data_IF_508895733488
#
_entry.id   IF_508895733488
#
_cell.length_a   1.000
_cell.length_b   1.000
_cell.length_c   1.000
_cell.angle_alpha   90.00
_cell.angle_beta   90.00
_cell.angle_gamma   90.00
#
_symmetry.space_group_name_H-M   'P 1'
#
loop_
_entity.id
_entity.type
_entity.pdbx_description
1 polymer ?
#
# COMPACT_ATOMS: atom_id res chain seq x y z
N UNK A 1 20.37 -31.70 4.24
CA UNK A 1 19.19 -31.93 4.58
C UNK A 1 18.33 -30.65 4.79
N UNK A 2 18.00 -29.80 4.67
CA UNK A 2 17.38 -28.71 5.55
C UNK A 2 15.81 -29.63 5.33
N UNK A 3 15.47 -29.37 7.13
CA UNK A 3 14.24 -29.40 7.18
C UNK A 3 12.88 -28.48 6.65
N UNK A 4 12.36 -29.07 5.60
CA UNK A 4 11.13 -27.75 5.30
C UNK A 4 10.47 -27.59 6.87
N UNK A 5 10.59 -26.08 7.58
CA UNK A 5 9.34 -26.22 8.36
C UNK A 5 8.31 -26.32 7.82
N UNK A 6 7.52 -27.25 8.85
CA UNK A 6 6.18 -27.12 7.85
C UNK A 6 5.11 -25.61 8.30
N UNK A 7 4.87 -25.10 6.49
CA UNK A 7 4.40 -23.90 6.51
C UNK A 7 3.14 -23.73 7.26
N UNK A 8 2.77 -23.02 8.54
CA UNK A 8 1.63 -23.05 9.24
C UNK A 8 0.55 -22.90 8.91
N UNK A 9 -0.41 -23.71 9.31
CA UNK A 9 -1.92 -23.86 9.48
C UNK A 9 -2.58 -22.81 7.95
N UNK A 10 -2.37 -21.61 8.44
CA UNK A 10 -2.81 -19.87 7.75
C UNK A 10 -1.90 -19.70 6.74
N UNK A 11 -0.48 -20.42 6.10
CA UNK A 11 -0.16 -20.55 4.69
C UNK A 11 -1.02 -22.18 4.07
N UNK A 12 -0.95 -22.69 4.67
CA UNK A 12 -1.96 -23.64 4.00
C UNK A 12 -3.05 -23.42 3.53
N UNK A 13 -3.65 -22.62 4.70
CA UNK A 13 -5.34 -22.14 4.38
C UNK A 13 -4.97 -21.57 2.91
N UNK A 14 -4.35 -20.62 3.11
CA UNK A 14 -4.12 -19.50 2.26
C UNK A 14 -3.86 -20.16 0.47
N UNK A 15 -2.84 -20.88 0.93
CA UNK A 15 -2.75 -21.84 -0.35
C UNK A 15 -4.09 -22.23 -1.15
N UNK A 16 -4.94 -22.67 -0.59
CA UNK A 16 -5.90 -23.14 -0.95
C UNK A 16 -6.94 -22.79 -1.37
N UNK A 17 -7.19 -21.20 -0.53
CA UNK A 17 -8.22 -20.59 -0.72
C UNK A 17 -7.84 -19.49 -1.75
N UNK A 18 -6.25 -19.54 -2.25
CA UNK A 18 -5.81 -18.58 -3.50
C UNK A 18 -6.26 -19.78 -4.68
N UNK A 19 -6.44 -20.87 -4.96
CA UNK A 19 -6.51 -21.79 -5.91
C UNK A 19 -7.86 -21.26 -5.96
N UNK A 20 -8.94 -21.89 -5.02
CA UNK A 20 -10.25 -21.65 -5.37
C UNK A 20 -10.91 -20.77 -5.65
N UNK A 21 -9.67 -19.15 -5.38
CA UNK A 21 -10.50 -17.66 -5.83
C UNK A 21 -9.70 -17.81 -7.58
N UNK A 22 -9.02 -18.53 -7.94
CA UNK A 22 -8.31 -18.08 -8.82
C UNK A 22 -9.26 -18.92 -9.96
N UNK A 23 -9.63 -20.21 -9.53
CA UNK A 23 -10.57 -20.99 -10.21
C UNK A 23 -12.06 -20.63 -10.61
N UNK A 24 -12.54 -19.79 -9.36
CA UNK A 24 -13.88 -18.58 -9.70
C UNK A 24 -13.51 -17.66 -10.57
N UNK A 25 -11.95 -17.24 -10.71
CA UNK A 25 -12.72 -16.05 -11.66
C UNK A 25 -12.18 -16.79 -13.06
N UNK A 26 -11.08 -17.08 -13.20
CA UNK A 26 -11.70 -18.37 -14.33
C UNK A 26 -12.68 -18.70 -15.26
N UNK A 27 -13.66 -19.22 -14.07
CA UNK A 27 -14.95 -19.95 -14.61
C UNK A 27 -15.72 -18.74 -15.13
N UNK A 28 -15.73 -17.09 -14.35
CA UNK A 28 -16.43 -16.71 -14.90
C UNK A 28 -15.75 -15.45 -16.24
N UNK A 29 -14.61 -15.84 -16.37
CA UNK A 29 -14.71 -15.62 -17.70
C UNK A 29 -14.63 -16.34 -18.74
N UNK A 30 -15.01 -17.75 -18.24
CA UNK A 30 -15.61 -18.70 -19.22
C UNK A 30 -17.02 -18.69 -19.91
N UNK A 31 -17.47 -18.06 -18.08
CA UNK A 31 -18.97 -17.81 -18.64
C UNK A 31 -19.13 -16.50 -19.39
N UNK A 32 -18.35 -15.84 -19.50
CA UNK A 32 -18.57 -14.60 -20.22
C UNK A 32 -17.98 -14.25 -21.91
N UNK A 33 -17.46 -15.46 -22.52
CA UNK A 33 -16.82 -16.16 -23.76
C UNK A 33 -18.35 -16.31 -24.08
N UNK A 34 -18.49 -15.43 -25.25
CA UNK A 34 -19.43 -15.95 -26.26
C UNK A 34 -19.42 -17.15 -26.72
N UNK A 35 -20.07 -18.34 -26.53
CA UNK A 35 -19.81 -19.34 -26.91
C UNK A 35 -19.94 -19.14 -28.98
N UNK A 36 -18.69 -19.35 -29.23
CA UNK A 36 -18.48 -19.30 -30.57
C UNK A 36 -19.00 -20.02 -31.30
N UNK A 37 -20.04 -20.81 -31.97
CA UNK A 37 -20.06 -21.16 -33.41
C UNK A 37 -19.93 -20.88 -34.22
N UNK A 38 -18.89 -21.78 -34.61
CA UNK A 38 -17.74 -21.85 -35.72
C UNK A 38 -19.38 -22.10 -36.94
N UNK A 39 -19.99 -20.88 -37.50
CA UNK A 39 -20.36 -21.32 -39.01
C UNK A 39 -19.23 -20.60 -40.07
N UNK A 40 -18.91 -22.20 -40.61
CA UNK A 40 -17.84 -21.95 -41.75
C UNK A 40 -19.17 -22.28 -42.91
N UNK A 41 -19.34 -21.08 -43.61
CA UNK A 41 -19.87 -21.34 -44.50
C UNK A 41 -19.59 -20.37 -45.59
N UNK A 42 -18.85 -20.58 -46.50
CA UNK A 42 -19.11 -19.97 -48.37
C UNK A 42 -19.37 -19.10 -48.26
N UNK A 43 -18.28 -18.18 -49.57
CA UNK A 43 -18.85 -17.04 -49.80
C UNK A 43 -19.90 -17.79 -51.16
N UNK A 44 -21.20 -16.72 -51.66
CA UNK A 44 -20.45 -16.44 -53.14
C UNK A 44 -20.95 -15.09 -53.40
N UNK A 45 -20.31 -14.66 -54.04
CA UNK A 45 -20.18 -13.72 -55.06
C UNK A 45 -21.43 -13.12 -55.70
N UNK A 46 -22.19 -11.94 -56.06
CA UNK A 46 -22.87 -11.54 -57.54
C UNK A 46 -23.65 -10.43 -56.70
N UNK A 47 -23.35 -9.09 -57.16
CA UNK A 47 -23.98 -8.15 -57.78
C UNK A 47 -24.80 -6.78 -57.07
N UNK A 48 -24.99 -5.81 -57.65
CA UNK A 48 -24.99 -4.49 -57.45
C UNK A 48 -26.87 -4.62 -57.60
N UNK A 49 -27.34 -3.75 -56.63
CA UNK A 49 -28.71 -3.06 -57.05
C UNK A 49 -28.99 -1.81 -55.72
N UNK A 50 -29.21 -0.61 -55.87
CA UNK A 50 -29.48 0.68 -56.11
C UNK A 50 -30.79 0.78 -54.92
N UNK A 51 -30.86 1.33 -53.99
CA UNK A 51 -32.12 2.19 -53.85
C UNK A 51 -31.50 3.47 -52.82
N UNK A 52 -31.86 4.65 -53.18
CA UNK A 52 -31.78 5.79 -52.40
C UNK A 52 -33.20 6.09 -51.80
N UNK A 53 -33.36 6.40 -51.07
CA UNK A 53 -34.55 7.15 -50.25
C UNK A 53 -34.48 8.27 -49.32
N UNK A 54 -34.03 9.56 -49.94
CA UNK A 54 -34.21 10.90 -49.49
C UNK A 54 -35.26 10.88 -48.25
N UNK A 55 -34.89 11.66 -46.80
CA UNK A 55 -35.84 12.14 -46.43
C UNK A 55 -34.83 13.82 -45.88
N UNK A 56 -36.00 14.50 -46.79
CA UNK A 56 -35.67 15.91 -46.68
C UNK A 56 -36.40 16.82 -45.92
N UNK A 57 -35.77 17.73 -44.95
CA UNK A 57 -36.14 19.09 -45.00
C UNK A 57 -36.18 19.52 -43.55
N UNK A 58 -36.65 20.69 -42.75
CA UNK A 58 -36.27 22.16 -43.37
C UNK A 58 -35.03 22.70 -42.40
N UNK A 59 -33.96 23.29 -42.57
CA UNK A 59 -34.07 25.39 -42.57
C UNK A 59 -34.44 25.89 -40.79
N UNK A 60 -33.39 26.34 -40.61
CA UNK A 60 -33.30 27.93 -40.15
C UNK A 60 -32.03 28.12 -40.47
N UNK A 61 -31.53 29.89 -41.04
CA UNK A 61 -30.51 30.31 -40.88
C UNK A 61 -31.26 31.86 -41.23
N UNK A 62 -30.22 32.98 -41.25
CA UNK A 62 -29.32 33.59 -41.01
C UNK A 62 -28.89 34.05 -39.98
N UNK A 63 -27.46 34.64 -39.47
CA UNK A 63 -26.80 35.96 -39.87
C UNK A 63 -25.49 35.65 -39.79
N UNK A 64 -25.04 36.62 -40.44
CA UNK A 64 -23.40 36.30 -41.11
C UNK A 64 -22.39 37.09 -39.81
N UNK A 65 -20.79 36.97 -40.32
CA UNK A 65 -19.83 37.92 -40.38
C UNK A 65 -18.88 37.20 -40.97
N UNK A 66 -17.92 36.98 -41.88
CA UNK A 66 -17.04 37.23 -42.55
C UNK A 66 -15.44 37.57 -42.24
N UNK A 67 -15.03 37.09 -42.58
CA UNK A 67 -13.38 37.37 -43.28
C UNK A 67 -12.24 36.37 -43.49
N UNK A 68 -11.95 35.68 -44.46
CA UNK A 68 -10.68 35.72 -45.38
C UNK A 68 -10.00 34.64 -44.70
N UNK A 69 -9.40 33.87 -45.19
CA UNK A 69 -8.39 33.48 -45.80
C UNK A 69 -6.96 33.18 -44.64
N UNK A 70 -5.69 31.97 -45.25
CA UNK A 70 -5.66 31.17 -46.25
C UNK A 70 -5.54 29.50 -46.13
N UNK A 71 -5.34 29.00 -47.19
CA UNK A 71 -4.84 27.77 -47.13
C UNK A 71 -3.45 26.97 -47.04
N UNK A 72 -3.83 26.14 -46.06
CA UNK A 72 -2.42 25.37 -46.37
C UNK A 72 -2.44 23.41 -46.01
N UNK A 73 -2.42 22.83 -46.99
CA UNK A 73 -2.37 21.39 -46.73
C UNK A 73 -0.87 20.85 -46.68
N UNK A 74 -0.89 20.15 -44.94
CA UNK A 74 0.34 19.98 -45.17
C UNK A 74 -0.09 18.24 -44.33
N UNK A 75 0.28 17.29 -45.30
CA UNK A 75 0.90 15.88 -44.90
C UNK A 75 1.02 15.38 -43.84
N UNK A 76 0.43 14.21 -43.15
CA UNK A 76 0.82 13.46 -41.82
C UNK A 76 2.31 12.86 -42.16
N UNK A 77 3.41 13.16 -41.71
CA UNK A 77 4.16 11.69 -41.70
C UNK A 77 4.13 11.02 -40.90
N UNK A 78 4.27 9.78 -41.25
CA UNK A 78 4.59 8.25 -40.53
C UNK A 78 5.64 8.25 -39.54
N UNK A 79 4.57 7.33 -38.49
CA UNK A 79 5.47 6.85 -37.13
C UNK A 79 6.72 6.35 -37.56
N UNK A 80 7.75 6.21 -37.12
CA UNK A 80 9.23 4.93 -36.52
C UNK A 80 8.62 4.18 -35.64
N UNK A 81 8.99 3.20 -36.27
CA UNK A 81 9.02 1.51 -35.26
C UNK A 81 10.42 2.12 -34.47
N UNK A 82 10.33 1.88 -33.38
CA UNK A 82 11.63 0.70 -32.63
C UNK A 82 13.05 2.08 -32.15
N UNK A 83 12.90 1.93 -31.16
CA UNK A 83 13.85 1.91 -29.62
C UNK A 83 13.30 1.87 -28.28
N UNK A 84 13.52 0.04 -27.90
CA UNK A 84 13.60 -0.36 -26.78
C UNK A 84 14.47 0.22 -26.21
N UNK A 85 14.45 2.05 -25.11
CA UNK A 85 15.21 2.08 -23.94
C UNK A 85 15.17 1.03 -22.99
N UNK A 86 16.04 0.72 -22.95
CA UNK A 86 16.67 0.30 -21.80
C UNK A 86 16.39 0.20 -19.93
N UNK A 87 15.44 -0.82 -20.02
CA UNK A 87 15.08 -0.91 -19.03
C UNK A 87 16.02 -0.58 -17.34
N UNK A 88 15.96 0.55 -16.72
CA UNK A 88 16.25 0.72 -15.37
C UNK A 88 16.15 0.15 -15.00
N UNK A 89 17.10 -1.06 -14.35
CA UNK A 89 16.31 -2.01 -13.14
C UNK A 89 15.58 -1.17 -12.32
N UNK A 90 13.83 -1.68 -11.84
CA UNK A 90 13.59 -1.07 -10.74
C UNK A 90 13.49 -2.07 -9.70
N UNK A 91 13.85 -0.90 -8.51
CA UNK A 91 13.67 -2.57 -7.66
C UNK A 91 12.42 -2.57 -6.74
N UNK A 92 12.32 -3.52 -7.10
CA UNK A 92 10.92 -4.14 -6.96
C UNK A 92 10.37 -3.83 -5.30
N UNK A 93 11.53 -3.52 -4.43
CA UNK A 93 11.35 -2.94 -2.93
C UNK A 93 10.74 -1.56 -2.99
N UNK A 94 10.61 -0.92 -3.66
CA UNK A 94 10.27 0.75 -3.87
C UNK A 94 8.77 0.75 -3.49
N UNK A 95 7.96 -0.34 -3.29
CA UNK A 95 6.38 -0.53 -2.70
C UNK A 95 6.82 -0.53 -1.08
N UNK A 96 6.56 0.70 -0.93
CA UNK A 96 5.98 1.51 0.64
C UNK A 96 5.66 0.05 1.08
N UNK A 97 6.10 -0.47 2.32
CA UNK A 97 5.69 -1.29 3.48
C UNK A 97 5.05 -0.67 4.24
N UNK A 98 3.39 -0.90 3.95
CA UNK A 98 2.52 0.18 5.02
C UNK A 98 2.98 0.26 6.54
N UNK A 99 3.58 -0.88 7.19
CA UNK A 99 4.20 -0.98 8.27
C UNK A 99 5.37 -0.43 8.92
N UNK A 100 5.82 0.48 7.81
CA UNK A 100 6.62 1.46 8.29
C UNK A 100 6.03 2.54 9.39
N UNK A 101 4.87 2.76 9.25
CA UNK A 101 3.70 3.30 10.30
C UNK A 101 2.73 2.59 10.91
N UNK A 102 3.14 1.48 11.76
CA UNK A 102 2.29 1.55 13.00
C UNK A 102 2.19 2.67 13.43
N UNK A 103 0.96 3.41 13.74
CA UNK A 103 0.23 4.38 13.78
C UNK A 103 0.77 4.20 15.86
N UNK A 104 1.86 5.03 15.98
CA UNK A 104 2.15 5.07 17.88
C UNK A 104 0.72 5.84 18.05
N UNK A 105 -0.15 5.74 18.70
CA UNK A 105 -2.11 6.22 18.94
C UNK A 105 -1.09 7.38 19.54
N UNK A 106 -1.10 8.67 18.97
CA UNK A 106 -0.75 10.43 19.26
C UNK A 106 -1.40 10.49 20.35
N UNK A 107 -1.90 9.64 21.04
CA UNK A 107 -2.75 9.80 23.00
C UNK A 107 -1.60 10.61 24.27
N UNK A 108 -0.49 10.76 23.38
CA UNK A 108 0.97 11.37 24.35
C UNK A 108 1.37 12.84 24.11
N UNK A 109 0.43 13.50 22.94
CA UNK A 109 0.51 14.70 22.55
C UNK A 109 -0.70 16.22 22.59
N UNK A 110 -1.81 15.72 24.11
CA UNK A 110 -2.03 16.72 24.51
C UNK A 110 -1.58 17.51 25.69
N UNK A 111 -1.06 18.52 24.79
CA UNK A 111 -0.56 20.27 24.99
C UNK A 111 0.50 20.04 26.66
N UNK A 112 1.70 20.25 26.60
CA UNK A 112 2.46 20.73 27.52
C UNK A 112 2.03 22.00 27.47
N UNK A 113 1.65 22.80 28.79
CA UNK A 113 1.40 24.26 28.38
C UNK A 113 2.53 24.98 28.54
N UNK A 114 2.76 25.89 27.55
CA UNK A 114 4.22 26.55 27.44
C UNK A 114 4.16 28.09 28.46
N UNK A 115 4.79 27.73 29.03
CA UNK A 115 5.35 29.48 30.34
C UNK A 115 4.61 28.82 31.96
N UNK A 116 5.88 28.19 32.96
CA UNK A 116 5.85 28.95 33.79
C UNK A 116 6.60 29.85 34.51
N UNK A 117 6.12 30.68 34.83
CA UNK A 117 6.35 32.02 35.59
C UNK A 117 7.69 31.46 36.64
N UNK A 118 8.65 31.96 37.23
CA UNK A 118 9.11 31.18 37.75
C UNK A 118 9.54 31.70 39.08
N UNK A 119 8.25 32.37 39.50
CA UNK A 119 8.05 33.42 41.17
C UNK A 119 7.47 32.73 41.87
N UNK A 120 6.96 31.09 41.52
CA UNK A 120 5.73 30.60 42.15
C UNK A 120 5.56 29.27 42.34
N UNK A 121 6.53 28.43 43.12
CA UNK A 121 6.25 27.66 43.98
C UNK A 121 7.87 26.88 44.60
N UNK A 122 7.99 26.62 45.99
CA UNK A 122 9.30 26.09 46.39
C UNK A 122 9.56 25.11 45.88
N UNK A 123 10.26 24.70 45.75
CA UNK A 123 10.69 23.21 46.14
C UNK A 123 10.49 22.61 46.89
N UNK A 124 9.66 22.01 47.66
CA UNK A 124 9.57 20.83 48.08
C UNK A 124 9.11 19.31 47.77
N UNK A 125 9.76 18.76 47.29
CA UNK A 125 10.08 17.33 47.64
C UNK A 125 9.62 15.98 46.86
N UNK A 126 8.87 16.44 46.01
CA UNK A 126 9.24 15.46 44.85
C UNK A 126 10.94 14.77 45.18
N UNK A 127 11.00 13.81 45.65
CA UNK A 127 11.73 12.99 45.40
C UNK A 127 11.70 12.02 44.29
N UNK A 128 12.06 12.50 43.50
CA UNK A 128 12.06 11.20 42.20
C UNK A 128 13.15 10.45 42.36
N UNK A 129 12.12 9.19 43.16
CA UNK A 129 12.83 7.99 43.40
C UNK A 129 12.43 7.49 41.76
N UNK A 130 13.94 7.60 41.23
CA UNK A 130 14.32 6.88 39.63
C UNK A 130 14.14 5.49 40.62
N UNK A 131 13.26 4.92 40.25
CA UNK A 131 12.60 3.53 40.51
C UNK A 131 13.78 2.99 39.44
N UNK A 132 14.77 2.34 40.64
CA UNK A 132 15.75 1.23 39.81
C UNK A 132 14.81 0.47 39.30
N UNK A 133 14.46 0.33 38.17
CA UNK A 133 14.15 -0.80 37.50
C UNK A 133 15.39 -1.76 37.32
N UNK A 134 15.36 -2.62 38.32
CA UNK A 134 16.70 -3.74 37.87
C UNK A 134 16.36 -4.06 36.40
N UNK A 135 17.75 -3.91 35.67
CA UNK A 135 18.08 -3.68 34.13
C UNK A 135 17.97 -4.86 33.19
N UNK A 136 17.66 -6.07 34.66
CA UNK A 136 17.07 -7.72 33.70
C UNK A 136 15.41 -7.59 34.36
N UNK A 137 14.68 -7.03 34.45
CA UNK A 137 13.15 -6.73 34.51
C UNK A 137 12.56 -6.89 33.95
N UNK A 138 11.94 -7.76 33.54
CA UNK A 138 10.62 -8.09 31.93
C UNK A 138 10.40 -6.45 31.21
N UNK A 139 9.90 -5.87 31.83
CA UNK A 139 9.17 -4.75 31.43
C UNK A 139 10.70 -3.41 30.62
N UNK A 140 11.64 -3.38 31.33
CA UNK A 140 13.09 -2.74 31.29
C UNK A 140 13.61 -3.44 30.09
N UNK A 141 13.82 -4.89 30.06
CA UNK A 141 14.24 -5.78 28.61
C UNK A 141 12.90 -5.49 27.70
N UNK A 142 11.58 -5.61 27.74
CA UNK A 142 10.50 -5.38 26.57
C UNK A 142 11.12 -3.72 26.11
N UNK A 143 11.16 -2.49 27.23
CA UNK A 143 11.59 -1.59 26.59
C UNK A 143 12.73 -1.25 25.76
N UNK A 144 13.58 -2.08 25.88
CA UNK A 144 15.37 -2.66 25.64
C UNK A 144 14.93 -2.98 24.23
N UNK A 145 14.27 -3.91 23.96
CA UNK A 145 13.87 -4.69 22.60
C UNK A 145 13.27 -3.67 21.61
N UNK A 146 12.03 -2.83 22.36
CA UNK A 146 11.29 -2.07 21.22
C UNK A 146 12.09 -1.12 20.89
N UNK A 147 13.00 -0.81 21.98
CA UNK A 147 14.26 0.35 21.04
C UNK A 147 14.97 -0.13 19.96
N UNK A 148 15.39 -1.47 19.86
CA UNK A 148 16.20 -2.26 19.47
C UNK A 148 15.60 -1.88 17.91
N UNK A 149 14.15 -2.43 18.12
CA UNK A 149 13.42 -2.64 16.85
C UNK A 149 12.71 -1.03 16.00
N UNK A 150 13.12 0.09 16.59
CA UNK A 150 13.03 1.55 16.36
C UNK A 150 14.52 1.98 15.89
N UNK A 151 15.66 1.21 15.83
CA UNK A 151 16.69 1.77 15.80
C UNK A 151 17.12 1.10 14.40
N UNK A 152 16.28 -0.11 14.06
CA UNK A 152 16.40 -1.09 12.88
C UNK A 152 17.70 -2.19 13.12
N UNK A 153 17.91 -2.26 14.82
CA UNK A 153 18.40 -3.60 15.11
C UNK A 153 17.86 -4.47 15.07
N UNK A 154 16.91 -5.45 14.31
CA UNK A 154 16.12 -6.03 14.56
C UNK A 154 17.16 -7.63 15.17
N UNK A 155 17.76 -8.20 14.86
CA UNK A 155 18.61 -9.28 15.33
C UNK A 155 18.75 -8.94 16.55
N UNK A 156 19.03 -8.05 17.28
CA UNK A 156 19.48 -7.72 18.59
C UNK A 156 18.33 -7.50 19.10
N UNK A 157 16.80 -7.28 18.80
CA UNK A 157 15.85 -7.24 19.10
C UNK A 157 14.97 -8.51 19.76
N UNK A 158 15.29 -9.31 18.27
CA UNK A 158 15.46 -10.49 18.11
C UNK A 158 15.42 -11.43 19.81
N UNK A 159 17.04 -11.60 19.61
CA UNK A 159 17.50 -11.81 20.81
C UNK A 159 16.22 -11.98 22.34
N UNK A 160 16.95 -10.54 22.21
CA UNK A 160 15.86 -9.96 23.70
C UNK A 160 14.48 -10.48 23.76
N UNK A 161 13.62 -10.47 22.53
CA UNK A 161 12.03 -11.09 22.38
C UNK A 161 12.27 -12.81 22.78
N UNK A 162 13.09 -12.96 21.98
CA UNK A 162 13.37 -15.17 22.29
C UNK A 162 13.20 -15.28 23.82
N UNK A 163 14.45 -14.51 24.44
CA UNK A 163 14.58 -15.11 25.67
C UNK A 163 13.34 -14.56 26.31
N UNK A 164 12.59 -13.46 26.18
CA UNK A 164 11.38 -12.93 26.89
C UNK A 164 10.62 -13.77 26.81
N UNK A 165 10.38 -14.22 25.61
CA UNK A 165 9.65 -15.02 24.43
C UNK A 165 9.53 -16.65 25.74
N UNK A 166 11.02 -17.28 26.33
CA UNK A 166 11.41 -18.40 26.44
C UNK A 166 10.74 -18.58 28.15
N UNK A 167 10.16 -17.37 28.72
CA UNK A 167 9.94 -17.13 30.12
C UNK A 167 8.77 -16.72 29.75
N UNK A 168 7.89 -16.52 29.15
CA UNK A 168 6.08 -15.93 29.19
C UNK A 168 5.92 -16.33 27.28
N UNK A 169 5.72 -17.29 27.49
CA UNK A 169 5.23 -17.56 25.74
C UNK A 169 3.74 -16.90 24.97
N UNK A 170 3.30 -16.34 26.50
CA UNK A 170 1.55 -15.61 26.06
C UNK A 170 1.32 -14.31 25.97
N UNK A 171 2.31 -13.56 26.10
CA UNK A 171 2.59 -12.17 26.31
C UNK A 171 2.27 -11.35 25.30
N UNK A 172 0.85 -11.24 24.83
CA UNK A 172 0.64 -10.33 23.36
C UNK A 172 1.61 -9.39 23.15
N UNK A 173 2.29 -8.15 24.26
CA UNK A 173 3.93 -7.33 23.60
C UNK A 173 4.76 -8.34 23.26
N UNK A 174 5.32 -9.39 23.75
CA UNK A 174 6.65 -10.17 23.34
C UNK A 174 5.97 -10.82 22.10
N UNK A 175 4.78 -11.37 21.94
CA UNK A 175 4.99 -11.75 21.10
C UNK A 175 4.44 -10.16 19.37
N UNK A 176 3.76 -9.72 19.39
CA UNK A 176 3.73 -8.17 18.78
C UNK A 176 5.36 -8.19 18.55
N UNK A 177 6.08 -7.58 19.17
CA UNK A 177 7.14 -7.13 19.62
C UNK A 177 8.48 -8.28 18.67
N UNK A 178 8.32 -9.20 18.81
CA UNK A 178 8.88 -10.67 18.27
C UNK A 178 8.29 -10.86 16.67
N UNK A 179 7.03 -10.44 15.90
CA UNK A 179 6.47 -10.91 14.73
C UNK A 179 6.75 -9.32 13.89
N UNK A 180 6.71 -8.50 14.45
CA UNK A 180 7.16 -6.88 13.89
C UNK A 180 8.72 -6.95 13.80
N UNK A 181 9.73 -7.46 14.70
CA UNK A 181 10.91 -7.94 14.29
C UNK A 181 11.48 -8.49 13.06
N UNK A 182 10.88 -9.74 13.54
CA UNK A 182 11.08 -10.88 12.59
C UNK A 182 10.79 -10.29 10.83
N UNK A 183 9.88 -9.78 10.75
CA UNK A 183 9.03 -9.66 9.56
C UNK A 183 10.34 -8.02 9.39
N UNK A 184 10.53 -6.88 10.03
CA UNK A 184 11.52 -6.01 9.11
C UNK A 184 13.10 -6.71 9.35
N UNK A 185 13.12 -7.87 9.95
CA UNK A 185 14.72 -8.88 9.71
C UNK A 185 14.16 -9.55 8.07
N UNK A 186 13.23 -9.35 7.77
CA UNK A 186 13.17 -10.16 6.24
C UNK A 186 12.58 -11.96 6.91
N UNK A 187 12.34 -12.06 8.06
CA UNK A 187 12.34 -13.42 8.50
C UNK A 187 10.73 -13.41 8.16
N UNK A 188 9.82 -13.37 6.88
CA UNK A 188 8.57 -13.45 6.93
C UNK A 188 7.91 -14.62 7.37
N UNK A 189 7.97 -15.95 7.32
CA UNK A 189 7.43 -17.37 7.69
C UNK A 189 7.25 -17.29 8.77
N UNK A 190 8.60 -17.12 9.75
CA UNK A 190 8.39 -16.47 11.43
C UNK A 190 7.55 -15.31 11.89
N UNK A 191 7.82 -14.53 11.08
CA UNK A 191 6.97 -13.33 11.29
C UNK A 191 5.34 -13.99 10.94
N UNK A 192 5.33 -14.26 10.63
CA UNK A 192 3.85 -14.80 10.46
C UNK A 192 3.03 -16.04 11.38
N UNK A 193 3.78 -16.81 11.72
CA UNK A 193 3.76 -17.76 12.41
C UNK A 193 3.70 -16.90 13.90
N UNK A 194 4.69 -15.88 14.32
CA UNK A 194 4.12 -14.99 15.88
C UNK A 194 2.99 -14.78 15.65
N UNK A 195 2.57 -13.83 14.53
CA UNK A 195 1.09 -13.12 13.91
C UNK A 195 0.00 -14.28 14.75
N UNK A 196 0.33 -15.31 13.97
CA UNK A 196 -0.68 -16.57 13.99
C UNK A 196 -0.09 -16.81 16.30
N UNK A 197 0.32 -16.81 16.65
CA UNK A 197 0.61 -17.04 18.21
C UNK A 197 -0.43 -15.62 18.51
N UNK A 198 -0.10 -14.74 18.33
CA UNK A 198 -0.57 -13.40 18.98
C UNK A 198 -2.23 -13.33 18.64
N UNK A 199 -2.48 -13.70 17.73
CA UNK A 199 -3.95 -13.90 17.16
C UNK A 199 -4.61 -14.66 18.04
N UNK A 200 -4.11 -16.02 18.28
CA UNK A 200 -4.73 -17.08 19.08
C UNK A 200 -5.39 -16.50 20.32
N UNK A 201 -4.40 -15.68 21.11
CA UNK A 201 -4.61 -14.84 22.22
C UNK A 201 -5.66 -13.77 22.01
N UNK A 202 -4.85 -12.77 21.30
CA UNK A 202 -6.23 -11.85 21.00
C UNK A 202 -6.56 -12.20 19.76
N UNK A 203 -8.02 -12.35 19.22
CA UNK A 203 -8.15 -12.31 17.51
C UNK A 203 -8.76 -11.56 16.97
N UNK A 204 -8.31 -10.12 17.56
CA UNK A 204 -9.09 -8.62 17.52
C UNK A 204 -8.11 -8.06 17.79
N UNK A 205 -6.85 -7.88 17.69
CA UNK A 205 -5.78 -7.42 17.06
C UNK A 205 -5.71 -6.87 16.38
N UNK A 206 -6.37 -5.45 15.54
CA UNK A 206 -6.22 -4.81 14.75
C UNK A 206 -4.45 -5.01 13.79
N UNK A 207 -3.76 -4.81 14.20
CA UNK A 207 -2.46 -4.46 14.45
C UNK A 207 -1.76 -5.92 13.90
N UNK A 208 -2.42 -6.98 14.49
CA UNK A 208 -1.70 -7.94 14.06
C UNK A 208 -2.41 -8.69 12.96
N UNK A 209 -3.39 -8.33 12.70
CA UNK A 209 -4.57 -8.83 11.45
C UNK A 209 -4.07 -8.00 9.98
N UNK A 210 -3.86 -6.84 10.39
CA UNK A 210 -3.04 -5.96 8.95
C UNK A 210 -2.04 -6.71 8.75
N UNK A 211 -1.08 -6.76 9.67
CA UNK A 211 0.34 -7.21 9.27
C UNK A 211 0.48 -8.56 8.82
N UNK A 212 -0.01 -9.32 9.16
CA UNK A 212 -0.38 -10.90 8.85
C UNK A 212 -0.88 -10.72 7.74
N UNK A 213 -1.83 -9.90 7.12
CA UNK A 213 -2.46 -9.91 5.52
C UNK A 213 -1.51 -8.83 4.51
N UNK A 214 -0.15 -8.15 5.24
CA UNK A 214 0.00 -7.61 4.43
C UNK A 214 1.40 -8.28 4.27
N UNK A 215 2.39 -9.31 5.06
CA UNK A 215 2.75 -10.74 4.60
C UNK A 215 2.40 -11.64 3.75
N UNK A 216 0.99 -11.61 4.06
CA UNK A 216 0.16 -12.84 3.20
C UNK A 216 0.19 -12.46 1.74
N UNK A 217 -0.08 -11.26 1.58
CA UNK A 217 -0.22 -10.66 0.12
C UNK A 217 1.07 -10.85 -0.67
N UNK A 218 2.24 -10.81 -0.57
CA UNK A 218 3.16 -11.24 -1.00
C UNK A 218 3.09 -12.64 -2.18
N UNK A 219 2.48 -13.32 -1.14
CA UNK A 219 2.52 -14.82 -1.83
C UNK A 219 0.83 -15.17 -2.30
N UNK A 220 -0.24 -14.45 -1.60
CA UNK A 220 -2.08 -14.90 -1.75
C UNK A 220 -1.83 -13.65 -1.68
N UNK A 221 -2.11 -12.62 -2.60
CA UNK A 221 -2.76 -11.39 -2.85
C UNK A 221 -4.11 -11.42 -2.80
N UNK A 222 -4.88 -12.42 -3.32
CA UNK A 222 -5.91 -12.39 -3.69
C UNK A 222 -6.77 -12.34 -2.45
N UNK A 223 -6.01 -13.66 -1.48
CA UNK A 223 -6.32 -14.35 -0.07
C UNK A 223 -6.59 -13.29 0.69
N UNK A 224 -5.86 -11.84 0.73
CA UNK A 224 -4.97 -11.15 1.51
C UNK A 224 -6.15 -10.17 1.61
N UNK A 225 -6.37 -9.76 0.17
CA UNK A 225 -7.73 -8.72 -0.28
C UNK A 225 -8.81 -8.67 -0.17
N UNK A 226 -9.06 -10.10 -0.07
CA UNK A 226 -10.47 -10.96 0.57
C UNK A 226 -10.60 -10.72 2.26
N UNK A 227 -9.83 -11.18 2.92
CA UNK A 227 -9.66 -10.93 4.46
C UNK A 227 -9.52 -8.95 4.44
N UNK A 228 -8.68 -8.76 4.13
CA UNK A 228 -8.59 -7.09 4.28
C UNK A 228 -9.79 -6.19 3.94
N UNK A 229 -10.57 -6.85 2.86
CA UNK A 229 -12.26 -5.70 2.78
C UNK A 229 -12.88 -6.54 3.92
N UNK A 230 -13.27 -7.93 4.69
CA UNK A 230 -13.69 -8.26 5.68
C UNK A 230 -13.18 -7.59 6.99
N UNK A 231 -11.55 -7.38 7.01
CA UNK A 231 -11.33 -6.59 8.27
C UNK A 231 -11.77 -5.16 8.28
N UNK A 232 -12.01 -4.35 7.03
CA UNK A 232 -12.39 -2.59 6.69
C UNK A 232 -13.87 -2.83 6.78
N UNK A 233 -15.14 -3.69 6.15
CA UNK A 233 -16.00 -3.76 6.53
C UNK A 233 -16.59 -3.94 8.45
N UNK A 234 -15.31 -4.23 9.22
CA UNK A 234 -16.05 -3.62 10.57
C UNK A 234 -15.20 -2.81 11.01
N UNK A 235 -14.18 -2.64 10.52
CA UNK A 235 -13.59 -0.87 10.62
C UNK A 235 -13.47 -0.13 10.05
N UNK A 236 -14.16 0.43 9.36
CA UNK A 236 -14.66 1.25 8.39
C UNK A 236 -13.47 2.77 8.69
N UNK A 237 -13.14 3.04 9.69
CA UNK A 237 -12.72 4.45 10.40
C UNK A 237 -11.11 3.69 10.60
N UNK A 238 -10.34 3.00 9.85
CA UNK A 238 -8.91 2.65 10.00
C UNK A 238 -8.06 2.79 8.59
N UNK A 239 -7.64 4.04 8.54
CA UNK A 239 -6.73 4.42 7.60
C UNK A 239 -5.64 3.17 7.53
N UNK A 240 -4.80 2.38 8.31
CA UNK A 240 -3.69 1.26 8.27
C UNK A 240 -4.45 0.03 7.32
N UNK A 241 -5.81 0.00 7.36
CA UNK A 241 -6.49 -1.10 6.77
C UNK A 241 -6.74 -0.67 5.12
N UNK A 242 -7.12 0.62 4.97
CA UNK A 242 -7.38 1.56 3.81
C UNK A 242 -5.89 1.68 3.19
N UNK A 243 -5.07 1.71 3.25
CA UNK A 243 -3.65 1.60 3.08
C UNK A 243 -3.13 0.19 2.55
N UNK A 244 -3.48 -0.66 3.25
CA UNK A 244 -3.19 -2.08 3.10
C UNK A 244 -3.69 -2.84 2.07
N UNK A 245 -5.40 -2.30 1.88
CA UNK A 245 -5.91 -2.21 0.97
C UNK A 245 -5.48 -2.10 -0.54
N UNK A 246 -4.74 -0.52 -0.77
CA UNK A 246 -4.38 0.02 -1.62
C UNK A 246 -3.32 -0.97 -1.90
N UNK A 247 -2.17 -1.38 -0.92
CA UNK A 247 -1.03 -2.11 -1.10
C UNK A 247 -1.09 -3.24 -2.12
N UNK A 248 -1.81 -4.34 -1.22
CA UNK A 248 -2.40 -5.26 -2.10
C UNK A 248 -3.14 -5.36 -3.59
N UNK A 249 -4.11 -3.94 -4.13
CA UNK A 249 -4.66 -4.00 -5.45
C UNK A 249 -3.86 -3.45 -5.75
N UNK A 250 -2.35 -2.56 -5.69
CA UNK A 250 -1.19 -2.40 -6.90
C UNK A 250 -0.17 -3.77 -6.98
N UNK A 251 -0.65 -4.49 -5.91
CA UNK A 251 0.45 -5.59 -6.27
C UNK A 251 -0.37 -6.40 -7.19
N UNK A 252 -1.92 -6.63 -7.18
CA UNK A 252 -2.58 -7.15 -8.41
C UNK A 252 -2.29 -6.71 -9.28
N UNK A 253 -2.34 -5.58 -9.58
CA UNK A 253 -1.54 -4.50 -10.79
C UNK A 253 -3.19 -4.01 -11.24
N UNK A 254 -3.89 -3.44 -10.09
CA UNK A 254 -5.20 -2.98 -9.69
C UNK A 254 -4.68 -1.29 -9.58
N UNK A 255 -4.29 -0.68 -10.54
CA UNK A 255 -3.70 0.35 -9.98
C UNK A 255 -4.77 1.74 -9.75
N UNK A 256 -5.80 1.86 -10.42
CA UNK A 256 -7.18 2.55 -10.07
C UNK A 256 -7.49 2.26 -9.10
N UNK A 257 -7.48 1.40 -8.67
CA UNK A 257 -7.86 0.89 -6.68
C UNK A 257 -7.13 1.26 -5.82
N UNK A 258 -6.14 0.95 -6.30
CA UNK A 258 -5.23 1.11 -5.31
C UNK A 258 -5.00 2.64 -5.30
N UNK A 259 -4.78 3.84 -5.80
CA UNK A 259 -5.32 5.40 -5.86
C UNK A 259 -6.20 6.13 -5.56
N UNK A 260 -7.42 4.95 -5.51
CA UNK A 260 -8.36 5.49 -5.19
C UNK A 260 -8.59 4.60 -3.44
N UNK A 261 -8.21 3.93 -3.10
CA UNK A 261 -8.18 3.26 -1.44
C UNK A 261 -7.01 4.52 -0.92
N UNK A 262 -6.16 4.80 -1.40
CA UNK A 262 -4.90 5.66 -1.15
C UNK A 262 -5.48 7.59 -0.98
N UNK A 263 -6.51 7.63 -1.78
CA UNK A 263 -6.88 8.99 -2.15
C UNK A 263 -8.01 9.28 -0.63
N UNK A 264 -8.49 7.93 -0.42
CA UNK A 264 -9.38 8.17 0.70
C UNK A 264 -8.86 7.99 1.80
N UNK A 265 -7.42 7.53 2.23
CA UNK A 265 -6.49 7.50 3.21
C UNK A 265 -5.77 8.82 3.76
N UNK A 266 -5.46 9.51 2.62
CA UNK A 266 -4.67 10.99 2.46
C UNK A 266 -5.94 12.16 2.67
N UNK A 267 -7.57 11.68 2.39
CA UNK A 267 -8.25 12.55 2.75
C UNK A 267 -8.98 12.26 4.69
N UNK A 268 -8.51 11.40 4.99
CA UNK A 268 -8.79 10.84 6.19
C UNK A 268 -7.28 11.70 7.30
N UNK A 269 -6.42 11.41 6.55
CA UNK A 269 -4.79 11.70 6.87
C UNK A 269 -4.23 12.81 6.59
N UNK A 270 -4.94 14.15 6.11
CA UNK A 270 -4.46 15.13 5.00
C UNK A 270 -3.10 15.38 5.44
N UNK A 271 -2.27 15.44 6.60
CA UNK A 271 -1.11 15.36 7.31
C UNK A 271 0.02 14.45 6.78
N UNK A 272 -0.86 13.23 6.70
CA UNK A 272 0.36 12.21 6.30
C UNK A 272 0.49 11.60 4.95
N UNK A 273 2.07 12.65 4.44
CA UNK A 273 3.07 12.57 3.49
C UNK A 273 2.55 11.35 2.55
N UNK A 274 2.74 10.02 3.44
CA UNK A 274 2.92 8.60 2.66
C UNK A 274 2.18 8.61 1.49
N UNK A 275 0.72 8.40 2.42
CA UNK A 275 -0.36 8.30 1.24
C UNK A 275 -0.10 8.71 -0.20
N UNK A 276 0.12 9.91 0.05
CA UNK A 276 0.48 10.59 -1.35
C UNK A 276 1.75 10.50 -2.52
N UNK A 277 2.81 9.92 -1.64
CA UNK A 277 3.91 9.29 -1.62
C UNK A 277 3.57 7.81 -2.38
N UNK A 278 2.80 7.15 -1.56
CA UNK A 278 2.45 5.74 -2.34
C UNK A 278 1.44 6.02 -3.58
N UNK A 279 0.37 6.89 -3.66
CA UNK A 279 0.30 7.21 -4.82
C UNK A 279 1.09 7.33 -6.11
N UNK A 280 1.92 8.43 -5.78
CA UNK A 280 3.09 8.87 -6.50
C UNK A 280 3.87 7.97 -7.15
N UNK A 281 4.26 6.39 -6.02
CA UNK A 281 4.71 5.54 -6.77
C UNK A 281 4.13 4.34 -7.75
N UNK A 282 2.78 4.09 -7.14
CA UNK A 282 1.84 3.53 -7.78
C UNK A 282 1.60 3.53 -9.20
N UNK A 283 1.64 5.09 -9.46
CA UNK A 283 1.05 5.86 -10.54
C UNK A 283 2.45 6.12 -11.37
N UNK A 284 3.97 5.84 -11.35
CA UNK A 284 4.60 5.66 -11.81
C UNK A 284 4.64 4.09 -12.31
N UNK A 285 4.69 3.59 -11.22
CA UNK A 285 4.69 1.73 -11.43
C UNK A 285 3.61 1.58 -12.64
N UNK A 286 2.02 2.49 -12.54
CA UNK A 286 1.61 2.20 -13.86
C UNK A 286 1.86 3.04 -14.86
N UNK A 287 3.42 3.45 -15.56
CA UNK A 287 3.39 4.73 -16.72
C UNK A 287 3.30 6.14 -16.13
N UNK A 288 2.24 6.10 -15.99
CA UNK A 288 1.69 7.54 -15.77
C UNK A 288 2.70 8.18 -15.07
N UNK A 289 3.40 8.77 -15.67
CA UNK A 289 4.87 9.50 -15.53
C UNK A 289 4.04 10.76 -15.02
N UNK A 290 3.01 11.05 -15.95
CA UNK A 290 2.16 12.48 -15.63
C UNK A 290 1.63 12.95 -14.11
N UNK A 291 0.64 11.88 -13.79
CA UNK A 291 0.50 11.49 -12.03
C UNK A 291 1.26 11.35 -11.19
N UNK A 292 2.33 10.74 -11.19
CA UNK A 292 3.57 9.85 -10.61
C UNK A 292 4.45 11.42 -10.04
N UNK A 293 5.06 11.96 -11.10
CA UNK A 293 5.37 13.73 -10.94
C UNK A 293 4.43 14.55 -9.81
N UNK A 294 3.04 15.02 -10.25
CA UNK A 294 2.30 15.19 -9.66
C UNK A 294 2.13 15.14 -8.22
N UNK A 295 2.20 13.60 -7.57
CA UNK A 295 2.26 13.13 -6.65
C UNK A 295 3.35 13.43 -5.53
N UNK A 296 4.72 13.04 -6.40
CA UNK A 296 5.77 13.37 -6.04
C UNK A 296 6.06 14.72 -5.40
N UNK A 297 5.15 15.13 -6.08
CA UNK A 297 5.79 17.06 -5.60
C UNK A 297 4.63 17.14 -4.72
N UNK A 298 3.84 17.06 -4.31
CA UNK A 298 2.29 17.05 -3.13
C UNK A 298 2.93 16.06 -2.04
N UNK A 299 3.42 14.92 -2.34
CA UNK A 299 3.89 14.24 -1.03
C UNK A 299 5.39 15.01 -0.19
N UNK A 300 6.50 15.82 -1.26
CA UNK A 300 7.25 16.39 -0.51
C UNK A 300 6.85 17.65 -0.16
N UNK A 301 5.57 18.33 -0.52
CA UNK A 301 5.39 19.27 0.13
C UNK A 301 4.51 19.09 1.21
N UNK A 302 3.53 18.43 1.39
CA UNK A 302 3.24 17.61 2.78
C UNK A 302 4.09 17.13 3.62
N UNK A 303 5.22 16.49 2.95
CA UNK A 303 5.80 16.54 4.30
C UNK A 303 6.90 17.67 4.74
N UNK A 304 6.96 18.39 4.10
CA UNK A 304 7.69 19.94 4.60
C UNK A 304 7.15 20.17 5.33
N UNK A 305 5.73 20.93 5.30
CA UNK A 305 4.58 21.49 6.01
C UNK A 305 3.87 20.72 7.35
N UNK A 306 4.32 19.35 7.19
CA UNK A 306 3.75 18.65 8.18
C UNK A 306 4.52 17.33 8.74
N UNK A 307 5.22 16.69 7.96
CA UNK A 307 6.44 15.96 8.24
C UNK A 307 7.99 16.37 8.37
N UNK A 308 7.91 17.82 8.56
CA UNK A 308 9.75 18.23 9.36
C UNK A 308 10.62 17.49 7.66
N UNK A 309 10.06 17.47 6.71
CA UNK A 309 11.20 16.60 6.02
C UNK A 309 11.30 15.39 5.98
N UNK A 310 11.22 14.33 7.06
CA UNK A 310 11.08 12.99 7.29
C UNK A 310 10.40 12.13 7.08
N UNK A 311 9.14 12.24 6.85
CA UNK A 311 8.18 11.19 6.36
C UNK A 311 8.28 9.97 5.15
N UNK A 312 8.74 11.15 4.35
CA UNK A 312 9.20 9.95 3.06
C UNK A 312 10.75 10.02 2.52
N UNK A 313 11.52 9.61 1.61
CA UNK A 313 12.70 9.51 0.94
C UNK A 313 13.02 10.27 0.48
N UNK A 314 12.97 11.67 0.31
CA UNK A 314 13.42 12.93 0.12
C UNK A 314 13.99 12.38 -1.36
N UNK A 315 15.16 11.86 -0.72
CA UNK A 315 16.43 11.96 -1.73
C UNK A 315 16.28 11.04 -2.86
N UNK A 316 15.69 9.82 -2.87
CA UNK A 316 14.73 9.13 -3.73
C UNK A 316 13.83 9.52 -4.60
N UNK A 317 12.88 10.36 -3.48
CA UNK A 317 11.97 11.05 -4.66
C UNK A 317 12.48 11.97 -5.62
N UNK A 318 13.71 12.81 -5.01
CA UNK A 318 14.17 13.83 -6.31
C UNK A 318 14.77 13.18 -7.63
N UNK A 319 15.61 11.84 -7.20
CA UNK A 319 16.40 11.23 -8.21
C UNK A 319 15.26 10.83 -9.03
N UNK A 320 13.80 10.23 -8.52
CA UNK A 320 12.72 9.64 -9.38
C UNK A 320 12.50 11.11 -10.62
N UNK A 321 12.24 12.33 -9.73
CA UNK A 321 11.61 13.37 -10.31
C UNK A 321 12.32 14.13 -11.21
N UNK A 322 13.53 13.43 -10.99
CA UNK A 322 14.64 13.91 -12.61
C UNK A 322 15.01 13.11 -13.42
N UNK A 323 14.35 11.75 -13.06
CA UNK A 323 13.84 10.50 -14.16
C UNK A 323 12.76 10.78 -15.07
N UNK A 324 11.86 11.40 -14.19
CA UNK A 324 10.47 11.44 -15.44
C UNK A 324 10.31 12.75 -15.63
N UNK A 325 11.20 13.85 -15.88
CA UNK A 325 10.70 15.27 -16.43
C UNK A 325 11.65 15.13 -17.70
#
# INVERSE_FOLDING_TARGET
MAQAQSAGPVLDRAQELSAEINAQEEAVIQDLLPAGEAQENAAPDIKQETDIQEITSPAAQPEEQDLMSATETEEAPALPEDQAEDGGEFDEDLFFDAEAYVPTSDLARQGAPSKVNPALNPASRLVVTRKKFDADSKEARLVAAERATKLGRYESALEIYDELYATNKRDPNILLGRATSFQRAGHFDEAIVAYEELLEIRPRNIEAQINLQGLMGKRYPAVALRNLKELHEDNPGSTAIIAQLAVIEAQLGRYPDAIRYLGMAASMEPNNANHIFNMAVIADRAGDKKQAVRYYEEALEVDTLYGAGKSIPRESVFERLAQLR
#
